data_IF_161194520800
#
_entry.id   IF_161194520800
#
_cell.length_a   1.000
_cell.length_b   1.000
_cell.length_c   1.000
_cell.angle_alpha   90.00
_cell.angle_beta   90.00
_cell.angle_gamma   90.00
#
_symmetry.space_group_name_H-M   'P 1'
#
loop_
_entity.id
_entity.type
_entity.pdbx_description
1 polymer ?
#
# COMPACT_ATOMS: atom_id res chain seq x y z
N UNK A 1 -59.73 -13.30 -3.71
CA UNK A 1 -57.79 -13.08 -3.40
C UNK A 1 -58.07 -11.93 -1.96
N UNK A 2 -57.53 -12.18 -0.61
CA UNK A 2 -57.72 -11.34 0.39
C UNK A 2 -56.68 -10.10 0.06
N UNK A 3 -57.05 -8.81 0.32
CA UNK A 3 -56.67 -7.96 0.35
C UNK A 3 -55.56 -8.20 1.64
N UNK A 4 -54.66 -7.92 2.46
CA UNK A 4 -54.10 -7.75 3.38
C UNK A 4 -54.20 -6.40 3.17
N UNK A 5 -54.59 -6.15 4.77
CA UNK A 5 -55.56 -4.61 4.95
C UNK A 5 -54.06 -3.76 4.74
N UNK A 6 -54.46 -2.58 4.47
CA UNK A 6 -53.03 -1.33 4.21
C UNK A 6 -52.10 -1.25 5.64
N UNK A 7 -52.28 -1.78 6.94
CA UNK A 7 -51.63 -1.38 7.76
C UNK A 7 -50.69 -3.52 7.94
N UNK A 8 -51.56 -4.24 7.37
CA UNK A 8 -50.86 -5.18 7.38
C UNK A 8 -49.79 -5.19 6.29
N UNK A 9 -49.45 -4.55 5.22
CA UNK A 9 -48.13 -4.69 4.20
C UNK A 9 -47.55 -3.61 4.74
N UNK A 10 -48.07 -2.07 5.01
CA UNK A 10 -46.73 -1.54 5.85
C UNK A 10 -46.09 -1.92 7.21
N UNK A 11 -46.57 -2.71 8.12
CA UNK A 11 -46.58 -3.83 9.28
C UNK A 11 -45.09 -4.48 8.45
N UNK A 12 -45.48 -5.08 7.44
CA UNK A 12 -44.07 -6.00 6.39
C UNK A 12 -43.14 -5.60 6.24
N UNK A 13 -43.66 -4.06 5.47
CA UNK A 13 -42.34 -3.73 4.84
C UNK A 13 -41.41 -2.93 6.09
N UNK A 14 -41.92 -2.46 6.79
CA UNK A 14 -41.18 -1.93 7.88
C UNK A 14 -40.40 -2.97 8.71
N UNK A 15 -40.93 -4.10 9.20
CA UNK A 15 -40.24 -5.03 9.63
C UNK A 15 -39.17 -5.08 8.27
N UNK A 16 -39.23 -5.49 7.61
CA UNK A 16 -38.04 -6.35 6.49
C UNK A 16 -37.26 -4.92 6.38
N UNK A 17 -37.60 -4.00 6.06
CA UNK A 17 -36.51 -2.85 6.04
C UNK A 17 -35.85 -2.75 7.20
N UNK A 18 -36.51 -2.25 8.09
CA UNK A 18 -35.46 -1.96 9.67
C UNK A 18 -34.60 -2.16 9.98
N UNK A 19 -34.40 -3.49 10.03
CA UNK A 19 -32.41 -3.83 10.08
C UNK A 19 -32.24 -5.02 9.36
N UNK A 20 -30.95 -4.78 9.02
CA UNK A 20 -30.40 -6.19 7.80
C UNK A 20 -28.55 -5.93 7.97
N UNK A 21 -28.25 -6.80 8.17
CA UNK A 21 -27.12 -7.07 7.87
C UNK A 21 -26.45 -7.38 6.49
N UNK A 22 -24.77 -7.22 6.26
CA UNK A 22 -24.16 -7.31 5.12
C UNK A 22 -22.95 -7.60 5.38
N UNK A 23 -21.75 -8.18 4.72
CA UNK A 23 -20.67 -8.06 4.33
C UNK A 23 -19.92 -7.26 3.24
N UNK A 24 -19.20 -6.25 3.71
CA UNK A 24 -18.72 -5.44 2.89
C UNK A 24 -16.71 -5.51 2.92
N UNK A 25 -17.03 -5.84 1.70
CA UNK A 25 -15.12 -5.64 1.41
C UNK A 25 -14.22 -4.46 1.58
N UNK A 26 -13.31 -4.91 2.39
CA UNK A 26 -12.41 -3.50 2.50
C UNK A 26 -10.93 -3.46 1.67
N UNK A 27 -10.36 -2.39 1.79
CA UNK A 27 -9.26 -2.70 0.81
C UNK A 27 -8.24 -3.38 1.11
N UNK A 28 -8.28 -3.86 2.45
CA UNK A 28 -7.51 -5.11 2.22
C UNK A 28 -8.34 -6.25 1.89
N UNK A 29 -7.60 -7.14 1.10
CA UNK A 29 -7.33 -8.86 0.34
C UNK A 29 -8.25 -9.63 1.77
N UNK A 30 -9.20 -9.75 1.61
CA UNK A 30 -9.55 -11.72 2.83
C UNK A 30 -9.69 -10.74 4.01
N UNK A 31 -9.31 -9.41 4.17
CA UNK A 31 -10.26 -8.25 5.73
C UNK A 31 -12.13 -7.94 5.25
N UNK A 32 -12.98 -8.26 5.96
CA UNK A 32 -14.14 -7.74 5.58
C UNK A 32 -15.31 -7.12 6.93
N UNK A 33 -15.44 -5.89 6.53
CA UNK A 33 -16.33 -5.72 7.69
C UNK A 33 -18.00 -5.84 7.55
N UNK A 34 -18.84 -6.58 8.60
CA UNK A 34 -19.96 -6.37 8.96
C UNK A 34 -20.74 -5.18 9.36
N UNK A 35 -21.59 -4.92 8.60
CA UNK A 35 -22.81 -3.81 8.57
C UNK A 35 -23.61 -4.06 9.27
N UNK A 36 -24.52 -3.61 10.03
CA UNK A 36 -25.89 -3.85 10.76
C UNK A 36 -26.44 -2.54 10.03
N UNK A 37 -27.28 -2.25 9.23
CA UNK A 37 -27.86 -1.16 8.16
C UNK A 37 -29.14 -1.05 8.94
N UNK A 38 -29.67 -0.04 9.47
CA UNK A 38 -31.23 0.61 9.81
C UNK A 38 -31.73 0.98 8.56
N UNK A 39 -32.74 1.40 8.24
CA UNK A 39 -33.53 1.70 7.23
C UNK A 39 -34.52 2.63 7.66
N UNK A 40 -35.06 3.83 7.09
CA UNK A 40 -36.14 4.67 7.45
C UNK A 40 -36.71 5.05 6.19
N UNK A 41 -38.18 4.82 5.61
CA UNK A 41 -38.45 5.37 4.60
C UNK A 41 -39.32 6.43 4.52
N UNK A 42 -39.02 7.49 3.99
CA UNK A 42 -40.20 8.68 4.17
C UNK A 42 -39.99 9.60 2.50
N UNK A 43 -41.60 9.96 2.12
CA UNK A 43 -42.51 9.40 2.63
C UNK A 43 -43.14 7.84 2.93
N UNK A 44 -43.67 7.30 3.41
CA UNK A 44 -44.36 5.93 2.82
C UNK A 44 -45.47 5.91 1.75
N UNK A 45 -45.24 4.58 1.17
CA UNK A 45 -46.17 4.40 0.00
C UNK A 45 -47.50 4.76 0.30
N UNK A 46 -47.78 5.50 -0.60
CA UNK A 46 -49.47 5.33 -0.48
C UNK A 46 -50.39 4.96 -1.25
N UNK A 47 -49.98 3.75 -2.04
CA UNK A 47 -50.69 3.30 -3.53
C UNK A 47 -50.53 1.72 -3.33
N UNK A 48 -50.78 0.67 -4.31
CA UNK A 48 -50.47 -0.09 -3.82
C UNK A 48 -49.40 -1.16 -4.93
N UNK A 49 -48.34 -1.92 -3.75
CA UNK A 49 -47.16 -2.21 -3.83
C UNK A 49 -46.96 -3.30 -3.14
N UNK A 50 -46.14 -3.74 -3.78
CA UNK A 50 -45.20 -5.48 -2.99
C UNK A 50 -44.19 -4.99 -1.81
N UNK A 51 -44.48 -5.13 -0.96
CA UNK A 51 -43.88 -4.77 0.20
C UNK A 51 -42.29 -5.71 -0.06
N UNK A 52 -42.44 -6.59 -0.66
CA UNK A 52 -41.05 -7.78 -0.42
C UNK A 52 -40.34 -6.90 -2.31
N UNK A 53 -41.03 -6.46 -3.10
CA UNK A 53 -40.39 -5.67 -4.06
C UNK A 53 -39.59 -4.74 -3.08
N UNK A 54 -40.19 -3.07 -2.87
CA UNK A 54 -39.64 -2.60 -2.25
C UNK A 54 -38.38 -2.94 -1.42
N UNK A 55 -38.62 -3.85 -0.44
CA UNK A 55 -37.17 -4.33 0.87
C UNK A 55 -36.29 -4.30 0.08
N UNK A 56 -36.82 -5.49 -1.05
CA UNK A 56 -35.18 -5.87 -1.66
C UNK A 56 -34.79 -4.37 -2.48
N UNK A 57 -35.29 -4.36 -3.46
CA UNK A 57 -34.78 -2.69 -3.94
C UNK A 57 -34.17 -1.43 -2.74
N UNK A 58 -34.32 -1.35 -1.68
CA UNK A 58 -33.84 -0.64 -0.61
C UNK A 58 -32.66 -1.16 -0.16
N UNK A 59 -32.65 -2.22 0.24
CA UNK A 59 -31.88 -3.52 0.60
C UNK A 59 -30.53 -3.42 -0.49
N UNK A 60 -30.37 -3.38 -1.53
CA UNK A 60 -29.95 -3.66 -2.48
C UNK A 60 -29.19 -1.97 -2.73
N UNK A 61 -30.02 -1.11 -2.58
CA UNK A 61 -29.49 -0.04 -2.77
C UNK A 61 -28.15 0.64 -1.48
N UNK A 62 -29.01 0.18 -0.68
CA UNK A 62 -28.10 0.59 0.72
C UNK A 62 -26.63 0.10 0.72
N UNK A 63 -26.94 -1.65 0.61
CA UNK A 63 -25.80 -2.47 0.41
C UNK A 63 -24.81 -1.86 -0.73
N UNK A 64 -25.08 -1.71 -1.76
CA UNK A 64 -24.45 -1.24 -2.75
C UNK A 64 -23.54 0.43 -2.77
N UNK A 65 -24.74 1.40 -1.52
CA UNK A 65 -23.90 2.54 -1.28
C UNK A 65 -22.82 2.25 -0.37
N UNK A 66 -23.46 1.54 0.53
CA UNK A 66 -22.19 1.14 1.83
C UNK A 66 -21.30 0.58 1.20
N UNK A 67 -21.38 -0.31 0.57
CA UNK A 67 -19.77 -1.21 0.04
C UNK A 67 -18.91 -0.08 -0.93
N UNK A 68 -19.43 0.80 -1.44
CA UNK A 68 -19.01 1.73 -2.09
C UNK A 68 -18.21 2.76 -1.35
N UNK A 69 -18.72 3.24 0.02
CA UNK A 69 -18.49 4.25 0.78
C UNK A 69 -16.85 3.68 1.95
N UNK A 70 -16.96 2.05 2.37
CA UNK A 70 -15.66 1.65 2.83
C UNK A 70 -15.07 0.91 1.72
N UNK A 71 -15.05 0.89 0.65
CA UNK A 71 -14.14 0.24 -0.44
C UNK A 71 -12.80 1.02 -0.15
N UNK A 72 -12.44 1.48 -0.33
CA UNK A 72 -11.19 2.39 -0.18
C UNK A 72 -10.65 2.87 1.04
N UNK A 73 -11.31 2.05 2.62
CA UNK A 73 -10.88 3.03 3.64
C UNK A 73 -10.08 1.55 4.16
N UNK A 74 -9.11 1.84 4.88
CA UNK A 74 -8.34 0.80 5.76
C UNK A 74 -9.37 -0.19 7.03
N UNK A 75 -9.20 -1.50 6.74
CA UNK A 75 -9.78 -1.87 8.36
C UNK A 75 -9.01 -1.32 9.33
N UNK A 76 -7.62 -1.67 9.04
CA UNK A 76 -6.98 -0.80 10.82
C UNK A 76 -8.01 0.48 11.46
N UNK A 77 -8.05 1.21 10.38
CA UNK A 77 -8.95 2.32 11.13
C UNK A 77 -10.51 2.11 10.94
N UNK A 78 -11.23 1.44 11.52
CA UNK A 78 -12.38 0.86 11.63
C UNK A 78 -13.52 1.99 12.23
N UNK A 79 -13.37 3.40 12.58
CA UNK A 79 -13.48 4.30 13.53
C UNK A 79 -13.75 5.08 11.77
N UNK A 80 -12.99 5.72 10.93
CA UNK A 80 -12.87 6.44 10.22
C UNK A 80 -13.85 5.61 9.18
N UNK A 81 -13.52 4.67 9.24
CA UNK A 81 -14.24 3.50 8.02
C UNK A 81 -16.22 3.71 8.58
N UNK A 82 -16.31 3.60 9.75
CA UNK A 82 -17.75 3.56 10.05
C UNK A 82 -18.21 5.61 9.97
N UNK A 83 -17.59 5.79 9.97
CA UNK A 83 -17.88 7.52 9.80
C UNK A 83 -18.26 8.40 8.24
N UNK A 84 -17.38 7.36 7.85
CA UNK A 84 -17.41 7.60 6.24
C UNK A 84 -18.54 7.13 5.55
N UNK A 85 -18.98 5.83 6.20
CA UNK A 85 -20.14 4.61 5.90
C UNK A 85 -21.66 5.82 6.47
N UNK A 86 -21.69 6.28 7.63
CA UNK A 86 -22.33 6.27 8.33
C UNK A 86 -22.94 7.84 7.57
N UNK A 87 -22.12 8.68 6.99
CA UNK A 87 -22.19 9.98 6.67
C UNK A 87 -23.03 9.85 4.99
N UNK A 88 -22.18 9.10 4.32
CA UNK A 88 -22.98 8.56 3.28
C UNK A 88 -24.72 8.07 2.99
N UNK A 89 -25.06 7.15 4.05
CA UNK A 89 -25.88 6.38 4.39
C UNK A 89 -27.04 7.31 4.99
N UNK A 90 -26.87 8.25 5.71
CA UNK A 90 -27.62 9.76 5.92
C UNK A 90 -28.16 10.61 4.80
N UNK A 91 -27.48 10.39 3.80
CA UNK A 91 -28.32 11.67 2.88
C UNK A 91 -28.92 10.50 2.06
N UNK A 92 -30.18 11.43 1.87
CA UNK A 92 -31.38 10.60 1.58
C UNK A 92 -31.42 10.00 -0.12
N UNK A 93 -31.47 8.96 -0.32
CA UNK A 93 -31.47 8.41 -1.36
C UNK A 93 -32.64 8.13 -1.99
N UNK A 94 -33.09 8.86 -3.50
CA UNK A 94 -34.08 8.10 -4.74
C UNK A 94 -34.06 7.21 -5.34
N UNK A 95 -35.01 6.57 -4.89
CA UNK A 95 -34.97 4.76 -5.63
C UNK A 95 -35.89 4.67 -6.35
N UNK A 96 -36.38 5.38 -6.89
CA UNK A 96 -37.32 5.67 -8.07
C UNK A 96 -38.76 4.80 -7.50
N UNK A 97 -38.58 4.88 -6.24
CA UNK A 97 -40.24 4.52 -5.58
C UNK A 97 -41.59 5.41 -5.72
N UNK A 98 -42.85 4.44 -5.81
CA UNK A 98 -43.48 5.33 -5.48
C UNK A 98 -43.38 6.36 -4.72
N UNK A 99 -44.18 7.85 -5.32
CA UNK A 99 -44.87 9.27 -4.40
C UNK A 99 -42.99 9.63 -4.21
N UNK A 100 -42.51 9.48 -4.61
CA UNK A 100 -41.01 9.83 -5.00
C UNK A 100 -40.27 9.86 -3.26
N UNK A 101 -40.15 8.83 -2.69
CA UNK A 101 -40.25 8.04 -1.57
C UNK A 101 -38.48 8.44 -1.44
N UNK A 102 -38.41 8.70 -0.66
CA UNK A 102 -36.63 8.75 -0.16
C UNK A 102 -36.17 7.26 1.15
N UNK A 103 -35.17 7.20 0.82
CA UNK A 103 -34.57 6.17 2.00
C UNK A 103 -33.29 6.53 3.15
N UNK A 104 -33.44 6.86 4.32
CA UNK A 104 -32.09 7.20 5.09
C UNK A 104 -31.91 6.31 5.56
N UNK A 105 -30.89 6.04 6.01
CA UNK A 105 -30.63 4.74 7.14
C UNK A 105 -29.14 5.80 7.72
N UNK A 106 -29.02 4.37 8.96
CA UNK A 106 -28.04 4.51 9.94
C UNK A 106 -27.48 3.37 9.91
N UNK A 107 -26.09 3.21 10.23
CA UNK A 107 -25.05 2.03 9.96
C UNK A 107 -24.61 1.61 11.39
N UNK A 108 -23.49 0.72 11.21
CA UNK A 108 -23.20 -0.09 12.35
C UNK A 108 -21.81 -0.52 12.08
N UNK A 109 -20.68 -0.34 11.80
CA UNK A 109 -19.71 -1.62 11.56
C UNK A 109 -18.99 -2.04 11.97
N UNK A 110 -18.58 -3.33 12.17
CA UNK A 110 -17.77 -4.20 12.98
C UNK A 110 -16.78 -5.11 12.43
N UNK A 111 -16.03 -5.63 12.90
CA UNK A 111 -14.84 -6.18 12.34
C UNK A 111 -15.40 -7.68 13.00
N UNK A 112 -15.90 -8.92 12.22
CA UNK A 112 -15.98 -10.20 12.75
C UNK A 112 -14.05 -10.70 13.93
N UNK A 113 -14.82 -12.05 14.36
CA UNK A 113 -13.66 -12.11 15.53
C UNK A 113 -11.88 -12.32 14.60
N UNK A 114 -12.38 -13.20 13.59
CA UNK A 114 -11.42 -13.27 12.99
C UNK A 114 -10.50 -12.61 11.95
N UNK A 115 -11.46 -11.43 11.43
CA UNK A 115 -10.66 -10.02 10.81
C UNK A 115 -10.38 -9.08 11.68
N UNK A 116 -10.74 -9.60 13.03
CA UNK A 116 -10.08 -8.49 14.16
C UNK A 116 -8.63 -8.87 14.02
N UNK A 117 -8.25 -10.33 14.22
CA UNK A 117 -7.42 -10.87 15.09
C UNK A 117 -6.24 -10.55 13.44
N UNK A 118 -6.67 -10.95 12.21
CA UNK A 118 -6.27 -10.32 10.97
C UNK A 118 -5.55 -8.85 11.03
N UNK A 119 -6.99 -8.17 10.95
CA UNK A 119 -5.95 -6.53 11.41
C UNK A 119 -4.87 -6.53 12.86
N UNK A 120 -4.85 -7.45 13.66
CA UNK A 120 -4.21 -7.47 14.70
C UNK A 120 -2.26 -7.63 14.32
N UNK A 121 -2.87 -8.58 13.64
CA UNK A 121 -1.45 -9.73 13.16
C UNK A 121 -0.72 -8.36 11.95
N UNK A 122 -1.66 -7.94 11.30
CA UNK A 122 -1.05 -6.65 10.19
C UNK A 122 -0.31 -5.77 10.69
N UNK A 123 -1.41 -5.17 11.96
CA UNK A 123 -0.64 -4.14 12.19
C UNK A 123 1.01 -4.39 13.63
N UNK A 124 0.52 -5.84 14.06
CA UNK A 124 1.93 -5.83 14.45
C UNK A 124 2.97 -5.99 13.45
N UNK A 125 3.12 -6.58 12.29
CA UNK A 125 3.67 -7.07 10.92
C UNK A 125 4.32 -5.45 10.75
N UNK A 126 3.01 -4.19 10.56
CA UNK A 126 3.73 -2.86 10.41
C UNK A 126 4.38 -2.42 11.42
N UNK A 127 4.54 -2.43 12.83
CA UNK A 127 4.82 -1.88 13.65
C UNK A 127 6.49 -2.43 13.82
N UNK A 128 6.49 -4.37 13.63
CA UNK A 128 7.94 -4.35 13.25
C UNK A 128 8.99 -4.22 12.21
N UNK A 129 8.19 -4.58 11.11
CA UNK A 129 8.36 -3.40 10.13
C UNK A 129 9.21 -1.93 10.55
N UNK A 130 8.60 -1.50 10.70
CA UNK A 130 8.62 -0.17 10.95
C UNK A 130 9.67 0.52 12.07
N UNK A 131 9.77 -0.45 13.12
CA UNK A 131 11.48 -0.63 14.10
C UNK A 131 11.99 -1.27 13.42
N UNK A 132 12.34 -2.51 12.38
CA UNK A 132 13.49 -2.37 11.54
C UNK A 132 13.69 -1.53 11.15
N UNK A 133 12.94 -0.66 9.98
CA UNK A 133 13.55 0.03 8.74
C UNK A 133 14.30 1.29 10.06
N UNK A 134 13.83 1.32 10.82
CA UNK A 134 14.13 2.81 11.57
C UNK A 134 15.71 2.12 12.12
N UNK A 135 15.70 1.15 12.71
CA UNK A 135 16.88 0.45 13.43
C UNK A 135 18.04 0.68 12.12
N UNK A 136 17.57 0.02 10.96
CA UNK A 136 18.32 0.09 9.79
C UNK A 136 18.64 1.80 9.28
N UNK A 137 17.74 2.46 9.02
CA UNK A 137 18.33 4.07 8.66
C UNK A 137 19.08 4.61 10.20
N UNK A 138 18.75 4.48 11.41
CA UNK A 138 20.09 4.66 12.38
C UNK A 138 21.26 4.24 12.39
N UNK A 139 21.22 2.40 12.15
CA UNK A 139 22.92 2.30 11.73
C UNK A 139 23.48 2.85 10.25
N UNK A 140 22.77 2.80 9.32
CA UNK A 140 23.25 3.77 8.27
C UNK A 140 23.80 4.94 8.16
N UNK A 141 23.10 5.69 9.07
CA UNK A 141 22.93 7.20 9.31
C UNK A 141 23.99 7.12 10.25
N UNK A 142 24.23 6.42 11.37
CA UNK A 142 25.57 6.15 12.38
C UNK A 142 26.69 5.95 11.77
N UNK A 143 27.01 5.04 10.78
CA UNK A 143 28.48 4.00 9.59
C UNK A 143 28.61 5.42 8.39
N UNK A 144 27.91 5.97 8.11
CA UNK A 144 27.71 6.98 7.30
C UNK A 144 28.22 8.30 8.11
N UNK A 145 28.02 8.75 9.09
CA UNK A 145 28.94 9.56 10.17
C UNK A 145 30.17 9.14 10.47
N UNK A 146 30.60 7.71 10.68
CA UNK A 146 31.86 7.40 11.42
C UNK A 146 32.46 7.50 9.84
N UNK A 147 31.93 7.12 9.10
CA UNK A 147 32.83 7.11 7.14
C UNK A 147 33.18 8.51 7.23
N UNK A 148 32.78 9.40 7.31
CA UNK A 148 32.28 10.88 6.74
C UNK A 148 33.58 11.53 8.15
N UNK A 149 35.04 10.57 8.76
CA UNK A 149 35.80 10.85 9.22
C UNK A 149 37.03 10.41 8.51
N UNK A 150 38.51 10.83 7.64
CA UNK A 150 39.10 10.29 7.10
C UNK A 150 39.95 9.30 7.93
N UNK A 151 40.32 9.49 9.10
CA UNK A 151 41.13 8.66 10.21
C UNK A 151 40.08 7.02 10.48
N UNK A 152 38.85 7.40 9.98
CA UNK A 152 37.77 6.31 10.87
C UNK A 152 37.85 5.35 9.38
N UNK A 153 37.88 6.07 7.88
CA UNK A 153 37.59 5.43 6.86
C UNK A 153 39.32 4.61 6.51
N UNK A 154 40.30 5.36 7.31
CA UNK A 154 41.69 4.52 7.14
C UNK A 154 41.72 3.33 7.82
N UNK A 155 40.76 3.30 9.34
CA UNK A 155 41.02 2.00 10.36
C UNK A 155 39.80 0.90 10.22
N UNK A 156 39.21 1.22 9.28
CA UNK A 156 38.45 0.54 8.54
C UNK A 156 38.82 -0.17 7.46
N UNK A 157 39.46 0.57 6.60
CA UNK A 157 40.34 -0.24 5.09
C UNK A 157 41.39 -1.01 6.01
N UNK A 158 41.91 -0.96 6.76
CA UNK A 158 42.93 -1.96 7.77
C UNK A 158 42.48 -3.06 8.28
N UNK A 159 40.70 -3.06 8.80
CA UNK A 159 40.28 -4.21 9.28
C UNK A 159 39.77 -5.13 8.11
N UNK A 160 39.98 -5.00 6.61
CA UNK A 160 39.25 -5.94 6.11
C UNK A 160 40.52 -7.00 5.53
N UNK A 161 40.43 -8.22 5.40
CA UNK A 161 41.06 -9.65 5.41
C UNK A 161 42.38 -9.33 4.42
N UNK A 162 42.06 -8.51 3.33
CA UNK A 162 43.22 -8.13 2.50
C UNK A 162 43.69 -6.96 2.05
N UNK A 163 43.42 -6.36 2.82
CA UNK A 163 44.02 -4.58 3.07
C UNK A 163 45.60 -4.86 3.47
N UNK A 164 46.14 -4.39 2.13
CA UNK A 164 47.53 -3.37 1.39
C UNK A 164 48.26 -2.96 2.84
N UNK A 165 48.49 -3.40 3.82
CA UNK A 165 49.33 -2.64 5.22
C UNK A 165 50.67 -1.72 4.31
N UNK A 166 50.89 -2.17 3.35
CA UNK A 166 51.96 -1.56 3.12
C UNK A 166 51.96 -0.38 2.08
N UNK A 167 50.60 -0.50 1.72
CA UNK A 167 50.10 0.60 1.01
C UNK A 167 49.25 1.54 1.23
N UNK A 168 49.00 2.34 2.04
CA UNK A 168 47.86 2.75 2.55
C UNK A 168 47.21 3.86 2.07
N UNK A 169 46.18 4.14 1.50
CA UNK A 169 45.75 5.06 0.34
C UNK A 169 46.65 6.82 1.25
N UNK A 170 46.50 7.52 -0.02
CA UNK A 170 47.36 8.60 0.14
C UNK A 170 46.00 9.53 0.86
N UNK A 171 46.25 10.59 2.36
CA UNK A 171 45.58 11.01 3.04
C UNK A 171 44.52 12.06 2.05
N UNK A 172 44.99 12.63 0.84
CA UNK A 172 44.31 13.67 -0.05
C UNK A 172 43.39 12.96 -0.72
N UNK A 173 43.47 11.56 -0.96
CA UNK A 173 42.58 10.86 -1.64
C UNK A 173 41.41 9.90 -0.71
N UNK A 174 41.72 10.05 0.68
CA UNK A 174 40.78 9.73 1.87
C UNK A 174 40.04 11.20 2.16
N UNK A 175 40.35 11.97 2.38
CA UNK A 175 40.19 13.35 2.67
C UNK A 175 38.80 13.80 1.52
N UNK A 176 39.17 13.37 -0.24
CA UNK A 176 38.70 13.42 -1.28
C UNK A 176 37.14 12.74 -1.26
N UNK A 177 37.41 11.25 -1.03
CA UNK A 177 36.38 10.20 -0.38
C UNK A 177 35.31 10.57 0.88
N UNK A 178 36.20 11.29 2.09
CA UNK A 178 35.06 11.84 3.02
C UNK A 178 34.56 12.69 2.55
N UNK A 179 35.02 13.72 1.61
CA UNK A 179 34.37 15.13 1.18
C UNK A 179 33.34 14.48 0.28
N UNK A 180 33.57 13.87 -0.42
CA UNK A 180 32.10 12.89 -1.85
C UNK A 180 31.15 12.05 -0.66
N UNK A 181 31.39 11.51 0.18
CA UNK A 181 30.91 10.77 1.24
C UNK A 181 29.76 11.70 1.83
N UNK A 182 30.21 13.18 2.76
CA UNK A 182 29.20 14.15 3.12
C UNK A 182 28.61 14.62 2.15
N UNK A 183 28.83 14.92 0.80
CA UNK A 183 28.46 15.23 -0.55
C UNK A 183 26.91 14.38 -0.99
N UNK A 184 27.49 13.26 -0.28
CA UNK A 184 26.16 12.84 -1.17
C UNK A 184 24.26 13.03 -0.16
N UNK A 185 23.41 13.49 -1.12
CA UNK A 185 22.15 13.93 -0.76
C UNK A 185 21.46 13.18 0.04
N UNK A 186 21.15 13.50 1.15
CA UNK A 186 19.68 13.22 2.05
C UNK A 186 18.92 13.04 1.39
N UNK A 187 18.50 12.66 0.28
CA UNK A 187 17.48 12.18 -0.25
C UNK A 187 16.52 10.77 0.17
N UNK A 188 15.17 11.92 1.40
CA UNK A 188 15.02 10.87 2.34
C UNK A 188 13.40 9.57 2.11
N UNK A 189 13.17 9.95 0.13
CA UNK A 189 12.00 9.33 0.14
C UNK A 189 12.43 7.90 -1.13
N UNK A 190 13.64 8.10 -1.17
CA UNK A 190 13.89 6.62 -1.82
C UNK A 190 14.51 5.20 -1.07
N UNK A 191 14.06 4.28 -1.09
CA UNK A 191 14.71 3.15 -0.33
C UNK A 191 16.40 2.83 -0.48
N UNK A 192 17.11 3.21 0.22
CA UNK A 192 18.40 2.88 0.52
C UNK A 192 18.90 2.20 -0.79
N UNK A 193 18.13 1.17 -0.68
CA UNK A 193 18.81 -0.03 -1.91
C UNK A 193 18.86 0.27 -3.01
N UNK A 194 17.87 1.25 -3.56
CA UNK A 194 17.84 1.73 -5.00
C UNK A 194 19.02 3.18 -5.44
N UNK A 195 19.03 3.63 -3.99
CA UNK A 195 20.30 4.54 -4.24
C UNK A 195 21.35 4.21 -4.09
N UNK A 196 21.63 3.00 -3.41
CA UNK A 196 22.51 2.19 -3.23
C UNK A 196 23.04 1.42 -4.81
N UNK A 197 22.07 0.98 -5.50
CA UNK A 197 22.13 0.57 -6.56
C UNK A 197 22.60 1.43 -7.91
N UNK A 198 21.63 2.89 -8.15
CA UNK A 198 22.20 3.90 -8.74
C UNK A 198 23.75 4.34 -8.27
N UNK A 199 24.19 4.38 -7.50
CA UNK A 199 25.74 4.74 -7.09
C UNK A 199 26.29 3.70 -7.83
N UNK A 200 26.23 2.17 -7.49
CA UNK A 200 27.12 1.08 -8.09
C UNK A 200 27.02 1.06 -9.15
N UNK A 201 25.56 1.42 -10.50
CA UNK A 201 25.84 1.72 -11.38
C UNK A 201 26.23 2.80 -12.35
N UNK A 202 26.52 4.46 -11.96
CA UNK A 202 27.15 4.73 -12.19
C UNK A 202 28.43 4.91 -12.11
N UNK A 203 29.10 4.19 -11.22
CA UNK A 203 30.29 3.97 -10.71
C UNK A 203 30.81 2.93 -11.64
N UNK A 204 30.22 2.06 -11.96
CA UNK A 204 30.18 0.59 -13.14
C UNK A 204 29.95 1.39 -14.58
N UNK A 205 29.64 2.54 -14.75
CA UNK A 205 29.65 3.43 -16.19
C UNK A 205 30.91 4.10 -16.26
N UNK A 206 31.55 4.48 -15.25
CA UNK A 206 32.88 5.11 -15.32
C UNK A 206 34.01 4.23 -15.27
N UNK A 207 34.41 2.64 -15.64
CA UNK A 207 34.30 1.86 -16.29
C UNK A 207 34.76 1.58 -17.56
N UNK A 208 35.79 1.66 -18.84
CA UNK A 208 35.33 1.43 -19.87
C UNK A 208 35.75 -0.04 -20.54
N UNK A 209 35.86 -0.40 -19.84
CA UNK A 209 35.96 -2.10 -19.74
C UNK A 209 35.21 -3.16 -19.41
N UNK A 210 34.38 -3.75 -19.98
CA UNK A 210 33.06 -4.54 -20.22
C UNK A 210 33.79 -5.46 -18.97
N UNK A 211 34.93 -6.16 -18.94
CA UNK A 211 35.45 -7.45 -18.25
C UNK A 211 35.57 -7.00 -17.01
N UNK A 212 35.90 -5.42 -16.64
CA UNK A 212 36.15 -5.17 -15.43
C UNK A 212 34.33 -4.45 -14.50
N UNK A 213 33.56 -4.57 -14.91
CA UNK A 213 32.52 -4.31 -14.65
C UNK A 213 31.81 -5.80 -14.25
N UNK A 214 32.09 -7.07 -15.36
CA UNK A 214 31.95 -7.89 -14.99
C UNK A 214 31.84 -8.81 -13.77
N UNK A 215 33.89 -8.63 -13.56
CA UNK A 215 34.33 -8.83 -12.26
C UNK A 215 33.53 -8.52 -11.22
N UNK A 216 33.46 -7.06 -11.03
CA UNK A 216 32.95 -6.09 -10.20
C UNK A 216 31.39 -6.64 -9.18
N UNK A 217 30.56 -6.94 -10.48
CA UNK A 217 29.40 -7.16 -10.56
C UNK A 217 29.06 -8.43 -9.75
N UNK A 218 30.29 -9.39 -10.04
CA UNK A 218 30.30 -11.09 -9.68
C UNK A 218 30.86 -10.66 -8.19
N UNK A 219 31.77 -10.48 -8.24
CA UNK A 219 32.69 -10.40 -6.94
C UNK A 219 31.36 -9.93 -5.62
N UNK A 220 30.59 -8.68 -6.13
CA UNK A 220 29.73 -7.81 -5.69
C UNK A 220 28.28 -8.57 -5.08
N UNK A 221 27.93 -9.99 -6.07
CA UNK A 221 27.24 -10.44 -5.59
C UNK A 221 27.43 -11.86 -4.98
N UNK A 222 28.76 -12.30 -5.21
CA UNK A 222 29.48 -13.35 -4.41
C UNK A 222 29.46 -12.88 -2.61
N UNK A 223 30.04 -11.59 -2.89
CA UNK A 223 29.77 -11.12 -1.21
C UNK A 223 28.40 -11.01 -0.63
N UNK A 224 27.70 -10.90 -1.16
CA UNK A 224 26.06 -10.62 -0.90
C UNK A 224 25.45 -11.99 -0.42
N UNK A 225 25.69 -13.18 -1.05
CA UNK A 225 25.25 -14.61 -0.87
C UNK A 225 26.43 -14.44 0.50
N UNK A 226 27.15 -14.45 0.46
CA UNK A 226 27.99 -14.70 1.57
C UNK A 226 28.09 -13.97 3.03
N UNK A 227 27.39 -12.74 2.87
CA UNK A 227 26.68 -12.39 3.78
C UNK A 227 24.83 -12.57 3.69
N UNK A 228 24.88 -13.80 3.77
CA UNK A 228 23.38 -14.72 3.43
C UNK A 228 22.46 -13.29 3.13
N UNK A 229 22.77 -12.69 1.94
CA UNK A 229 21.79 -12.05 1.21
C UNK A 229 21.15 -11.96 0.30
N UNK A 230 20.74 -13.48 -0.44
CA UNK A 230 20.49 -13.60 -1.16
C UNK A 230 19.54 -13.29 -2.61
N UNK A 231 18.40 -12.24 -2.05
CA UNK A 231 17.89 -11.58 -3.15
C UNK A 231 18.44 -10.50 -3.58
N UNK A 232 19.68 -9.63 -2.81
CA UNK A 232 20.25 -8.70 -3.19
C UNK A 232 21.41 -9.13 -4.32
N UNK A 233 21.47 -10.37 -3.92
CA UNK A 233 22.93 -11.04 -4.87
C UNK A 233 22.00 -10.80 -6.33
N UNK A 234 21.19 -11.28 -6.47
CA UNK A 234 20.28 -11.63 -7.50
C UNK A 234 19.91 -10.25 -8.43
N UNK A 235 19.85 -9.40 -7.45
CA UNK A 235 19.50 -7.82 -7.85
C UNK A 235 20.63 -7.00 -8.44
N UNK A 236 22.10 -7.43 -7.69
CA UNK A 236 23.18 -7.10 -8.53
C UNK A 236 23.88 -7.84 -9.79
N UNK A 237 23.40 -9.34 -9.73
CA UNK A 237 23.53 -9.45 -10.91
C UNK A 237 22.54 -9.37 -12.77
N UNK A 238 21.44 -8.69 -12.01
CA UNK A 238 20.71 -8.29 -12.76
C UNK A 238 21.20 -6.77 -13.42
N UNK A 239 21.77 -6.19 -12.58
CA UNK A 239 22.68 -4.63 -13.29
C UNK A 239 23.66 -5.10 -14.47
N UNK A 240 23.77 -6.56 -15.22
CA UNK A 240 24.48 -6.42 -16.17
C UNK A 240 23.68 -7.12 -17.00
N UNK A 241 22.87 -6.92 -17.22
CA UNK A 241 21.61 -6.98 -18.45
C UNK A 241 21.34 -6.19 -18.67
N UNK A 242 20.86 -5.86 -20.10
CA UNK A 242 20.50 -4.09 -20.76
C UNK A 242 19.46 -4.42 -20.25
N UNK A 243 18.18 -2.93 -19.92
CA UNK A 243 16.59 -3.16 -19.59
C UNK A 243 15.96 -3.87 -20.28
N UNK A 244 14.89 -4.46 -20.69
CA UNK A 244 14.48 -4.75 -21.35
C UNK A 244 13.98 -3.52 -22.47
N UNK A 245 14.11 -3.61 -23.27
CA UNK A 245 13.70 -2.50 -24.96
C UNK A 245 11.85 -2.08 -24.37
N UNK A 246 11.99 -1.17 -23.68
CA UNK A 246 10.27 -0.46 -23.67
C UNK A 246 9.81 -0.17 -25.36
N UNK A 247 9.22 -1.14 -25.55
CA UNK A 247 8.09 -0.67 -26.88
C UNK A 247 7.65 0.58 -27.11
N UNK A 248 8.42 1.62 -26.87
CA UNK A 248 7.14 2.74 -27.74
C UNK A 248 7.38 2.68 -28.68
N UNK A 249 6.37 1.76 -29.27
CA UNK A 249 5.66 1.51 -30.93
C UNK A 249 4.65 3.18 -30.69
N UNK A 250 5.27 4.35 -31.36
CA UNK A 250 5.01 5.96 -31.47
C UNK A 250 3.81 4.75 -33.07
N UNK A 251 2.85 5.40 -33.25
CA UNK A 251 1.89 5.08 -34.20
C UNK A 251 2.12 6.37 -35.00
N UNK A 252 3.26 6.01 -36.29
CA UNK A 252 3.69 7.04 -36.96
C UNK A 252 1.93 7.45 -38.14
N UNK A 253 1.61 8.31 -37.97
CA UNK A 253 0.97 8.77 -39.03
C UNK A 253 1.58 9.07 -40.19
N UNK A 254 1.26 8.04 -41.36
CA UNK A 254 0.81 8.50 -42.64
C UNK A 254 -0.60 8.50 -42.95
N UNK A 255 -1.26 9.32 -43.35
CA UNK A 255 -2.31 8.61 -44.71
C UNK A 255 -1.81 10.33 -45.56
N UNK A 256 -1.67 9.73 -46.48
CA UNK A 256 -1.84 10.78 -47.97
C UNK A 256 -3.01 10.65 -48.49
N UNK A 257 -3.50 11.77 -49.11
CA UNK A 257 -4.49 11.86 -50.20
C UNK A 257 -4.96 13.39 -50.24
#
# INVERSE_FOLDING_TARGET
>A
MRHGSKRARRKQLHRKIGAFSAVLRSSRPGIHYTATIHATLTPEPSGPYDPDEIADRVRTALRTTAAAAVRDQDPINLPAAQDTCAQQLRQPQELGLPDSATVTASVQLELADEDRAAVKELLTAIRAQAVTDTLTRQRAEALAQELAHPAALLARWLQQPDAQITQPPADAELEALARRLRGYPKDHDEPMERQLLTILRDFLAEFPKEEQKRLLVILLANGMRAARKPGHADQAEALLKPPPATSETMPTAMDTS
#
